data_IF_875156038561
#
_entry.id   IF_875156038561
#
_cell.length_a   1.000
_cell.length_b   1.000
_cell.length_c   1.000
_cell.angle_alpha   90.00
_cell.angle_beta   90.00
_cell.angle_gamma   90.00
#
_symmetry.space_group_name_H-M   'P 1'
#
loop_
_entity.id
_entity.type
_entity.pdbx_description
1 polymer ?
#
# COMPACT_ATOMS: atom_id res chain seq x y z
N UNK A 1 8.06 -10.10 -7.69
CA UNK A 1 6.58 -9.44 -7.92
C UNK A 1 7.04 -7.89 -7.85
N UNK A 2 8.10 -7.81 -6.65
CA UNK A 2 8.24 -6.12 -5.87
C UNK A 2 9.96 -5.69 -6.76
N UNK A 3 10.22 -6.46 -7.38
CA UNK A 3 11.65 -5.67 -8.02
C UNK A 3 10.84 -5.19 -8.97
N UNK A 4 9.40 -4.90 -9.92
CA UNK A 4 9.35 -3.96 -10.34
C UNK A 4 9.23 -2.44 -9.92
N UNK A 5 9.55 -2.19 -8.47
CA UNK A 5 8.87 -1.29 -7.49
C UNK A 5 10.25 -0.41 -7.78
N UNK A 6 10.72 0.61 -8.23
CA UNK A 6 11.65 1.92 -8.23
C UNK A 6 11.88 2.62 -7.33
N UNK A 7 10.48 2.85 -6.37
CA UNK A 7 10.82 3.78 -5.42
C UNK A 7 11.07 2.70 -3.54
N UNK A 8 12.36 2.94 -3.28
CA UNK A 8 12.87 2.43 -2.07
C UNK A 8 11.69 2.20 -0.59
N UNK A 9 11.02 3.15 -0.55
CA UNK A 9 9.68 3.22 0.26
C UNK A 9 8.55 2.46 0.07
N UNK A 10 8.18 2.84 -0.96
CA UNK A 10 6.91 1.85 -1.92
C UNK A 10 7.54 0.37 -1.77
N UNK A 11 8.69 0.34 -2.15
CA UNK A 11 9.04 -0.96 -2.34
C UNK A 11 8.85 -1.80 -0.71
N UNK A 12 9.51 -0.96 0.01
CA UNK A 12 9.81 -1.75 1.24
C UNK A 12 7.78 -2.11 2.16
N UNK A 13 7.02 -1.22 1.72
CA UNK A 13 5.78 -1.33 2.13
C UNK A 13 5.00 -2.39 1.60
N UNK A 14 4.96 -2.29 -0.07
CA UNK A 14 4.80 -3.74 -0.34
C UNK A 14 5.04 -5.20 -0.28
N UNK A 15 6.33 -5.08 0.37
CA UNK A 15 7.37 -6.43 0.65
C UNK A 15 7.27 -6.23 2.18
N UNK A 16 6.79 -5.74 3.12
CA UNK A 16 5.84 -6.11 4.24
C UNK A 16 4.52 -6.76 4.11
N UNK A 17 3.87 -5.61 3.05
CA UNK A 17 2.47 -6.07 2.98
C UNK A 17 2.40 -7.42 2.57
N UNK A 18 2.74 -7.94 1.45
CA UNK A 18 3.27 -9.11 0.78
C UNK A 18 4.02 -10.54 1.87
N UNK A 19 4.70 -10.07 2.67
CA UNK A 19 5.02 -11.06 3.91
C UNK A 19 4.48 -11.21 4.97
N UNK A 20 2.95 -9.91 5.48
CA UNK A 20 2.25 -10.26 6.26
C UNK A 20 3.08 -9.78 7.57
N UNK A 21 3.92 -8.26 7.27
CA UNK A 21 4.84 -8.01 8.60
C UNK A 21 4.10 -6.79 8.67
N UNK A 22 3.19 -7.16 9.94
CA UNK A 22 2.49 -5.85 10.19
C UNK A 22 3.57 -4.69 10.78
N UNK A 23 4.25 -5.30 11.74
CA UNK A 23 5.08 -4.24 12.26
C UNK A 23 5.85 -3.26 11.32
N UNK A 24 6.72 -3.91 10.11
CA UNK A 24 7.72 -3.76 9.22
C UNK A 24 6.75 -2.76 8.39
N UNK A 25 5.13 -2.90 8.08
CA UNK A 25 4.54 -1.49 7.38
C UNK A 25 4.11 -0.51 8.38
N UNK A 26 3.90 -0.84 9.76
CA UNK A 26 3.52 0.44 10.46
C UNK A 26 4.87 1.11 10.90
N UNK A 27 6.06 0.94 10.74
CA UNK A 27 6.74 1.56 10.46
C UNK A 27 7.35 2.50 9.85
N UNK A 28 6.91 1.93 8.51
CA UNK A 28 7.05 3.25 7.43
C UNK A 28 6.12 4.73 6.98
N UNK A 29 5.01 4.61 7.86
CA UNK A 29 4.61 5.61 8.32
C UNK A 29 4.69 6.81 9.26
N UNK A 30 4.28 7.74 8.32
CA UNK A 30 4.38 9.28 9.25
C UNK A 30 3.30 8.60 10.40
N UNK A 31 3.44 9.15 11.95
CA UNK A 31 2.85 9.21 12.86
C UNK A 31 1.28 9.72 12.55
N UNK A 32 1.31 10.90 11.27
CA UNK A 32 0.13 11.53 11.12
C UNK A 32 -0.30 10.93 9.84
N UNK A 33 -0.04 10.18 9.73
CA UNK A 33 -0.15 9.50 8.20
C UNK A 33 -1.69 9.69 7.88
N UNK A 34 -1.97 9.57 6.55
CA UNK A 34 -3.54 9.60 6.24
C UNK A 34 -4.01 8.28 5.26
N UNK A 35 -5.05 7.83 5.14
CA UNK A 35 -5.40 6.56 4.28
C UNK A 35 -6.53 7.30 3.42
N UNK A 36 -6.95 7.24 2.52
CA UNK A 36 -8.05 7.76 1.46
C UNK A 36 -8.51 6.75 0.48
N UNK A 37 -9.49 6.28 0.68
CA UNK A 37 -9.83 5.00 -0.19
C UNK A 37 -11.03 5.68 -1.01
N UNK A 38 -10.95 5.56 -1.90
CA UNK A 38 -11.76 6.24 -3.24
C UNK A 38 -11.91 7.78 -2.78
N UNK A 39 -11.01 8.40 -2.25
CA UNK A 39 -11.18 9.37 -1.79
C UNK A 39 -11.64 10.20 -0.60
N UNK A 40 -12.29 9.11 0.26
CA UNK A 40 -12.81 9.14 1.31
C UNK A 40 -11.37 8.88 2.68
N UNK A 41 -11.45 9.26 3.76
CA UNK A 41 -10.67 9.18 5.16
C UNK A 41 -10.88 7.89 5.24
N UNK A 42 -10.20 7.21 5.65
CA UNK A 42 -10.51 5.76 6.28
C UNK A 42 -9.08 5.89 7.76
N UNK A 43 -9.59 5.00 8.90
CA UNK A 43 -8.44 4.58 9.81
C UNK A 43 -6.94 3.73 9.47
N UNK A 44 -6.31 4.33 9.17
CA UNK A 44 -5.41 3.41 8.59
C UNK A 44 -4.97 2.59 9.62
N UNK A 45 -4.86 2.41 10.89
CA UNK A 45 -4.30 1.82 11.85
C UNK A 45 -5.42 0.24 11.86
N UNK A 46 -6.85 0.78 11.66
CA UNK A 46 -7.32 -0.27 11.48
C UNK A 46 -7.47 -1.02 9.83
N UNK A 47 -7.47 0.02 9.21
CA UNK A 47 -6.88 -0.79 7.51
C UNK A 47 -5.33 -1.69 8.07
N UNK A 48 -4.90 -1.33 8.62
CA UNK A 48 -3.26 -1.97 8.40
C UNK A 48 -3.67 -3.06 9.43
N UNK A 49 -4.28 -3.66 10.18
CA UNK A 49 -4.89 -4.49 11.30
C UNK A 49 -5.55 -5.45 10.22
N UNK A 50 -6.48 -4.99 9.49
CA UNK A 50 -6.99 -5.97 8.54
C UNK A 50 -6.59 -6.07 7.32
N UNK A 51 -5.58 -5.65 6.80
CA UNK A 51 -5.32 -5.57 5.08
C UNK A 51 -3.97 -6.61 5.38
N UNK A 52 -3.23 -6.19 6.75
CA UNK A 52 -1.68 -7.06 6.59
C UNK A 52 -1.99 -8.58 7.18
N UNK A 53 -1.35 -9.16 6.27
CA UNK A 53 -1.30 -10.64 7.12
C UNK A 53 -3.00 -11.51 5.93
N UNK A 54 -3.54 -10.41 5.57
CA UNK A 54 -5.06 -11.15 5.15
C UNK A 54 -5.14 -10.73 3.60
N UNK A 55 -4.29 -9.70 3.37
CA UNK A 55 -4.85 -9.19 1.49
C UNK A 55 -2.83 -8.88 1.61
N UNK A 56 -3.10 -8.77 -0.21
CA UNK A 56 -1.74 -8.99 -0.99
C UNK A 56 -2.28 -8.72 -2.52
N UNK A 57 -1.18 -8.40 -3.15
CA UNK A 57 -1.00 -8.08 -4.37
C UNK A 57 -0.82 -9.66 -5.14
N UNK A 58 -1.82 -9.91 -5.88
CA UNK A 58 -1.38 -11.38 -7.02
C UNK A 58 -0.64 -10.92 -7.73
N UNK A 59 -0.45 -9.65 -8.59
CA UNK A 59 0.58 -8.99 -9.52
C UNK A 59 0.59 -7.63 -9.35
N UNK A 60 1.83 -6.96 -9.98
CA UNK A 60 1.48 -5.57 -10.50
C UNK A 60 2.14 -5.27 -11.68
N UNK A 61 0.84 -4.57 -12.16
CA UNK A 61 1.05 -4.30 -13.38
C UNK A 61 1.47 -3.16 -14.02
N UNK A 62 1.03 -1.91 -13.17
CA UNK A 62 1.47 -0.59 -13.59
C UNK A 62 2.12 0.24 -12.44
N UNK A 63 3.64 0.64 -13.04
CA UNK A 63 4.09 1.59 -11.94
C UNK A 63 4.36 2.74 -12.63
N UNK A 64 3.78 4.09 -11.70
CA UNK A 64 3.84 5.27 -12.33
C UNK A 64 4.32 6.19 -11.31
N UNK A 65 4.24 7.54 -11.59
CA UNK A 65 4.80 8.90 -11.06
C UNK A 65 5.86 8.44 -9.90
N UNK A 66 7.28 8.12 -10.86
CA UNK A 66 8.24 7.42 -9.94
C UNK A 66 8.15 6.53 -9.21
N UNK A 67 7.42 6.10 -9.76
CA UNK A 67 7.36 4.07 -8.17
C UNK A 67 6.24 5.13 -7.44
N UNK A 68 5.55 5.90 -7.34
CA UNK A 68 4.82 6.42 -5.74
C UNK A 68 3.41 5.54 -6.06
N UNK A 69 2.39 5.38 -7.63
CA UNK A 69 1.37 5.05 -7.93
C UNK A 69 1.84 3.28 -8.30
N UNK A 70 0.76 2.52 -8.13
CA UNK A 70 1.01 0.91 -8.17
C UNK A 70 -0.25 0.67 -8.43
N UNK A 71 -0.45 -0.36 -9.24
CA UNK A 71 -1.93 -0.58 -10.09
C UNK A 71 -1.58 -2.03 -10.05
N UNK A 72 -2.87 -3.27 -10.24
CA UNK A 72 -2.50 -4.43 -9.98
C UNK A 72 -3.58 -5.52 -9.59
N UNK A 73 -4.01 -6.71 -9.77
CA UNK A 73 -4.60 -7.30 -9.33
C UNK A 73 -4.27 -8.42 -7.71
N UNK A 74 -5.49 -7.67 -6.63
CA UNK A 74 -5.29 -7.68 -5.48
C UNK A 74 -6.26 -8.64 -4.86
N UNK A 75 -5.50 -9.79 -3.59
CA UNK A 75 -6.25 -10.73 -3.22
C UNK A 75 -6.57 -10.34 -1.83
N UNK A 76 -8.15 -10.56 -1.59
CA UNK A 76 -8.34 -10.42 -0.35
C UNK A 76 -9.26 -11.37 0.57
N UNK A 77 -8.68 -11.84 1.78
CA UNK A 77 -9.36 -13.01 2.36
C UNK A 77 -11.15 -12.67 2.49
N UNK A 78 -11.72 -11.33 2.21
CA UNK A 78 -13.02 -11.39 2.65
C UNK A 78 -13.89 -10.99 1.05
N UNK A 79 -13.02 -10.31 -0.24
CA UNK A 79 -13.35 -9.25 -1.21
C UNK A 79 -12.84 -10.38 -2.35
N UNK A 80 -11.85 -11.38 -1.93
CA UNK A 80 -11.83 -12.08 -2.95
C UNK A 80 -10.59 -11.16 -4.32
N UNK A 81 -10.63 -11.44 -5.50
CA UNK A 81 -10.12 -10.67 -6.24
C UNK A 81 -10.42 -9.78 -7.18
N UNK A 82 -9.63 -8.49 -7.03
CA UNK A 82 -10.56 -7.43 -7.62
C UNK A 82 -8.75 -6.80 -7.99
N UNK A 83 -9.50 -5.34 -9.18
CA UNK A 83 -8.02 -4.40 -9.26
C UNK A 83 -8.27 -3.54 -8.81
N UNK A 84 -6.93 -2.75 -8.01
CA UNK A 84 -6.42 -1.88 -7.20
C UNK A 84 -5.74 -0.98 -7.44
N UNK A 85 -5.50 0.21 -7.00
CA UNK A 85 -4.24 0.96 -7.05
C UNK A 85 -3.97 1.19 -5.45
N UNK A 86 -3.09 1.61 -5.32
CA UNK A 86 -1.89 2.04 -3.97
C UNK A 86 -1.09 3.19 -4.78
N UNK A 87 -1.15 4.46 -3.75
CA UNK A 87 -1.14 5.31 -4.57
C UNK A 87 -0.01 6.42 -3.22
N UNK A 88 1.25 6.47 -3.15
CA UNK A 88 2.02 6.95 -1.51
C UNK A 88 2.32 8.31 -2.12
N UNK A 89 2.36 8.98 -0.63
CA UNK A 89 2.91 10.54 -0.61
C UNK A 89 3.94 10.45 0.08
N UNK A 90 4.90 10.15 -0.26
CA UNK A 90 6.24 10.39 0.96
C UNK A 90 6.55 11.58 1.73
N UNK A 91 7.01 12.34 2.92
CA UNK A 91 7.40 13.04 3.84
C UNK A 91 8.75 13.37 3.24
N UNK A 92 9.30 14.21 3.96
CA UNK A 92 10.75 14.91 3.34
C UNK A 92 11.36 13.93 4.71
N UNK A 93 11.07 13.51 5.48
CA UNK A 93 11.73 12.75 6.09
C UNK A 93 11.98 11.79 5.71
N UNK A 94 11.15 10.75 4.11
CA UNK A 94 11.66 9.60 4.09
C UNK A 94 10.04 8.79 4.60
N UNK A 95 9.01 8.78 5.29
CA UNK A 95 7.89 8.44 5.48
C UNK A 95 6.74 8.44 5.14
N UNK A 96 6.23 7.56 5.05
CA UNK A 96 5.08 7.68 4.20
C UNK A 96 3.04 8.94 4.63
N UNK A 97 3.28 10.15 4.15
CA UNK A 97 2.65 11.00 4.39
C UNK A 97 1.22 10.43 4.36
N UNK A 98 0.61 9.53 3.60
CA UNK A 98 -0.29 9.55 2.71
C UNK A 98 -0.45 7.96 2.05
N UNK A 99 -1.31 7.38 2.16
CA UNK A 99 -1.70 6.42 1.00
C UNK A 99 -3.33 6.65 0.74
N UNK A 100 -3.51 6.95 -0.67
CA UNK A 100 -4.10 6.47 -1.22
C UNK A 100 -4.69 5.22 -2.23
N UNK A 101 -6.09 4.52 -1.97
CA UNK A 101 -6.68 2.64 -2.28
C UNK A 101 -7.69 3.57 -3.08
N UNK A 102 -7.96 2.35 -3.84
CA UNK A 102 -9.41 2.20 -4.22
C UNK A 102 -9.18 1.75 -5.88
N UNK A 103 -10.46 1.17 -6.13
CA UNK A 103 -10.35 0.60 -7.64
C UNK A 103 -9.76 0.57 -8.80
N UNK A 104 -9.03 -0.07 -9.15
CA UNK A 104 -8.40 0.30 -10.55
C UNK A 104 -9.33 0.49 -12.02
#
# INVERSE_FOLDING_TARGET
>A
MTEKLTHPIVKAAIDALQAGDSEAWKELFDPNAVLLDDGHPRDLERFSDEAVGHERFASIDTVRDGGLKIEGEFQSDVWGRFRTYFHFTISDEGKIAKLEIGQA
#
